data_IF_674382887294
#
_entry.id   IF_674382887294
#
_cell.length_a   1.000
_cell.length_b   1.000
_cell.length_c   1.000
_cell.angle_alpha   90.00
_cell.angle_beta   90.00
_cell.angle_gamma   90.00
#
_symmetry.space_group_name_H-M   'P 1'
#
loop_
_entity.id
_entity.type
_entity.pdbx_description
1 polymer ?
#
# COMPACT_ATOMS: atom_id res chain seq x y z
N UNK A 1 -5.21 14.55 14.22
CA UNK A 1 -4.29 13.69 14.47
C UNK A 1 -5.25 12.79 13.21
N UNK A 2 -3.80 12.25 12.40
CA UNK A 2 -3.82 11.48 10.69
C UNK A 2 -4.87 9.91 11.52
N UNK A 3 -5.45 9.66 9.94
CA UNK A 3 -5.10 8.16 9.66
C UNK A 3 -4.15 8.17 9.03
N UNK A 4 -3.13 7.60 9.65
CA UNK A 4 -1.94 7.12 8.71
C UNK A 4 -1.85 5.32 8.82
N UNK A 5 -1.00 5.33 7.53
CA UNK A 5 -0.41 3.97 7.46
C UNK A 5 0.56 3.73 8.01
N UNK A 6 1.83 2.72 8.06
CA UNK A 6 2.75 2.54 8.74
C UNK A 6 3.48 1.38 7.96
N UNK A 7 4.84 1.18 8.15
CA UNK A 7 5.56 -0.32 7.28
C UNK A 7 6.91 -0.12 7.52
N UNK A 8 7.60 -1.40 8.38
CA UNK A 8 8.83 -1.48 8.45
C UNK A 8 9.51 -2.44 7.80
N UNK A 9 10.96 -2.90 7.15
CA UNK A 9 10.83 -3.98 6.50
C UNK A 9 12.04 -4.69 6.73
N UNK A 10 11.96 -4.23 7.87
CA UNK A 10 13.53 -5.57 8.77
C UNK A 10 14.02 -6.84 8.26
N UNK A 11 13.00 -7.44 7.31
CA UNK A 11 13.50 -8.33 6.71
C UNK A 11 13.91 -8.22 5.47
N UNK A 12 14.02 -6.68 5.04
CA UNK A 12 14.40 -6.81 3.31
C UNK A 12 15.35 -7.38 2.90
N UNK A 13 16.43 -7.91 3.28
CA UNK A 13 17.48 -8.70 2.64
C UNK A 13 16.89 -10.16 2.98
N UNK A 14 16.56 -10.61 3.17
CA UNK A 14 15.87 -11.80 3.60
C UNK A 14 15.61 -12.59 2.23
N UNK A 15 15.50 -13.74 1.48
CA UNK A 15 15.06 -14.42 0.63
C UNK A 15 13.89 -14.49 0.45
N UNK A 16 12.75 -14.70 1.45
CA UNK A 16 11.85 -14.80 1.97
C UNK A 16 11.08 -13.69 1.52
N UNK A 17 11.72 -12.08 1.55
CA UNK A 17 10.75 -11.18 1.44
C UNK A 17 11.26 -10.81 -0.21
N UNK A 18 12.99 -10.65 -0.66
CA UNK A 18 13.00 -10.83 -1.88
C UNK A 18 11.88 -11.91 -2.88
N UNK A 19 11.74 -12.94 -2.52
CA UNK A 19 10.65 -13.49 -3.52
C UNK A 19 9.15 -13.06 -3.16
N UNK A 20 8.42 -12.15 -2.03
CA UNK A 20 7.70 -11.65 -1.90
C UNK A 20 7.34 -10.56 -2.65
N UNK A 21 9.03 -9.46 -2.55
CA UNK A 21 8.35 -8.65 -3.42
C UNK A 21 8.08 -8.64 -4.84
N UNK A 22 8.43 -9.81 -5.63
CA UNK A 22 8.51 -10.27 -7.03
C UNK A 22 7.01 -10.18 -7.15
N UNK A 23 6.07 -11.07 -6.16
CA UNK A 23 4.52 -11.64 -5.91
C UNK A 23 4.06 -10.34 -5.86
N UNK A 24 4.04 -9.49 -4.59
CA UNK A 24 3.57 -8.47 -4.39
C UNK A 24 3.59 -7.32 -5.47
N UNK A 25 4.74 -6.74 -6.26
CA UNK A 25 4.68 -5.87 -7.13
C UNK A 25 3.34 -6.89 -8.69
N UNK A 26 3.74 -7.88 -8.98
CA UNK A 26 2.88 -8.85 -9.72
C UNK A 26 1.21 -8.58 -9.24
N UNK A 27 0.89 -9.13 -8.05
CA UNK A 27 -0.50 -8.88 -7.30
C UNK A 27 -0.84 -7.24 -7.30
N UNK A 28 -0.02 -6.58 -7.27
CA UNK A 28 -0.34 -4.90 -7.07
C UNK A 28 -0.63 -4.30 -8.63
N UNK A 29 -0.28 -4.61 -9.46
CA UNK A 29 -1.14 -4.47 -10.63
C UNK A 29 -2.70 -5.44 -10.82
N UNK A 30 -2.97 -6.56 -10.25
CA UNK A 30 -3.82 -7.51 -10.45
C UNK A 30 -5.26 -6.32 -9.16
N UNK A 31 -4.73 -6.32 -8.46
CA UNK A 31 -5.12 -5.14 -7.56
C UNK A 31 -5.52 -3.77 -7.65
N UNK A 32 -4.80 -3.46 -8.44
CA UNK A 32 -5.22 -1.83 -9.30
C UNK A 32 -6.16 -2.25 -10.34
N UNK A 33 -6.40 -2.69 -11.01
CA UNK A 33 -7.15 -3.80 -11.92
C UNK A 33 -8.57 -3.54 -11.65
N UNK A 34 -8.60 -4.76 -10.31
CA UNK A 34 -9.57 -5.47 -9.66
C UNK A 34 -10.44 -4.10 -8.25
N UNK A 35 -9.62 -3.40 -7.97
CA UNK A 35 -10.17 -2.24 -7.68
C UNK A 35 -10.70 -1.22 -8.29
N UNK A 36 -10.62 -0.97 -9.52
CA UNK A 36 -12.04 0.27 -10.37
C UNK A 36 -11.09 1.62 -9.64
N UNK A 37 -10.62 1.96 -9.28
CA UNK A 37 -9.97 3.36 -8.46
C UNK A 37 -9.17 3.41 -9.61
N UNK A 38 -9.57 5.00 -9.99
CA UNK A 38 -8.39 5.92 -10.29
C UNK A 38 -7.11 6.43 -9.36
N UNK A 39 -6.18 6.28 -9.95
CA UNK A 39 -4.82 6.02 -9.72
C UNK A 39 -3.90 6.97 -10.34
N UNK A 40 -2.97 7.71 -9.65
CA UNK A 40 -1.63 8.15 -10.60
C UNK A 40 -0.61 8.14 -9.53
N UNK A 41 0.99 7.73 -10.07
CA UNK A 41 2.23 7.63 -9.29
C UNK A 41 2.86 8.99 -9.00
N UNK A 42 2.88 9.69 -9.49
CA UNK A 42 3.07 11.40 -8.87
C UNK A 42 2.12 12.13 -9.85
N UNK A 43 2.84 13.63 -9.53
CA UNK A 43 2.43 14.46 -10.34
C UNK A 43 3.45 15.20 -10.73
N UNK A 44 2.95 15.72 -12.25
CA UNK A 44 4.46 16.40 -12.78
C UNK A 44 4.07 17.96 -12.22
N UNK A 45 5.29 18.29 -11.77
CA UNK A 45 4.97 19.90 -11.08
C UNK A 45 6.17 20.54 -12.18
N UNK A 46 5.35 20.82 -13.59
CA UNK A 46 6.12 21.76 -14.54
C UNK A 46 5.23 23.26 -13.91
N UNK A 47 5.90 24.06 -14.27
CA UNK A 47 5.76 25.92 -13.47
C UNK A 47 4.31 25.79 -13.25
N UNK A 48 4.78 25.54 -11.79
CA UNK A 48 3.52 25.47 -10.28
C UNK A 48 1.80 25.37 -11.13
N UNK A 49 1.82 24.12 -11.84
CA UNK A 49 0.66 23.92 -12.76
C UNK A 49 0.52 22.52 -12.30
N UNK A 50 -0.14 21.70 -11.97
CA UNK A 50 -0.44 20.14 -12.25
C UNK A 50 -0.75 19.68 -13.72
N UNK A 51 -0.21 20.06 -14.59
CA UNK A 51 -0.75 19.39 -16.15
C UNK A 51 -0.88 18.33 -16.05
N UNK A 52 0.03 17.31 -15.80
CA UNK A 52 0.27 15.98 -16.72
C UNK A 52 -0.07 15.09 -15.16
N UNK A 53 -0.39 13.77 -14.93
CA UNK A 53 -0.73 13.03 -14.62
C UNK A 53 0.02 11.59 -14.96
N UNK A 54 1.29 11.38 -13.57
CA UNK A 54 2.33 10.13 -13.89
C UNK A 54 0.96 9.05 -13.22
N UNK A 55 1.38 8.00 -14.56
CA UNK A 55 0.42 6.56 -14.16
C UNK A 55 1.07 6.00 -12.73
N UNK A 56 0.40 5.33 -12.18
CA UNK A 56 0.86 4.91 -11.04
C UNK A 56 2.24 3.81 -11.42
N UNK A 57 2.95 3.59 -10.60
CA UNK A 57 4.24 3.21 -10.42
C UNK A 57 3.96 1.70 -9.77
N UNK A 58 3.95 0.62 -10.77
CA UNK A 58 4.45 -0.85 -10.32
C UNK A 58 5.17 -1.25 -11.06
N UNK A 59 6.36 -1.62 -10.06
CA UNK A 59 8.01 -1.77 -10.93
C UNK A 59 8.81 -2.93 -9.56
N UNK A 60 9.20 -3.91 -10.49
CA UNK A 60 10.12 -4.90 -9.89
C UNK A 60 11.02 -3.97 -9.09
N UNK A 61 11.74 -3.32 -9.91
CA UNK A 61 13.06 -2.44 -10.19
C UNK A 61 12.70 -1.63 -9.17
N UNK A 62 11.98 -0.37 -9.78
CA UNK A 62 11.17 1.03 -8.96
C UNK A 62 11.05 1.10 -7.88
N UNK A 63 9.65 -0.15 -7.36
CA UNK A 63 8.88 0.01 -6.69
C UNK A 63 7.71 0.43 -6.89
N UNK A 64 6.60 0.54 -5.77
CA UNK A 64 5.34 0.66 -5.53
C UNK A 64 5.53 2.53 -5.48
N UNK A 65 4.77 3.20 -6.10
CA UNK A 65 4.05 4.66 -6.49
C UNK A 65 2.88 4.40 -6.54
N UNK A 66 1.84 5.03 -5.50
CA UNK A 66 0.04 4.99 -5.84
C UNK A 66 -0.27 6.12 -4.95
N UNK A 67 -1.01 7.22 -5.83
CA UNK A 67 -1.71 8.42 -4.86
C UNK A 67 -3.29 8.43 -5.57
N UNK A 68 -4.19 8.75 -5.23
CA UNK A 68 -5.23 9.20 -5.69
C UNK A 68 -5.22 10.45 -6.61
N UNK A 69 -6.26 10.60 -7.88
CA UNK A 69 -6.12 11.39 -8.87
C UNK A 69 -6.93 13.16 -7.82
N UNK A 70 -6.24 14.32 -8.74
CA UNK A 70 -6.64 16.00 -8.54
C UNK A 70 -6.81 15.55 -6.55
N UNK A 71 -8.17 15.90 -6.51
CA UNK A 71 -8.63 15.91 -4.79
C UNK A 71 -9.10 14.85 -4.36
N UNK A 72 -8.84 13.34 -4.83
CA UNK A 72 -8.51 11.83 -4.45
C UNK A 72 -7.36 12.10 -4.46
N UNK A 73 -6.76 13.00 -4.40
CA UNK A 73 -4.99 12.43 -3.62
C UNK A 73 -4.99 12.97 -2.19
N UNK A 74 -3.76 12.89 -1.25
CA UNK A 74 -2.96 13.30 -0.66
C UNK A 74 -1.80 12.85 0.34
N UNK A 75 -1.29 12.03 0.40
CA UNK A 75 0.09 12.25 0.40
C UNK A 75 0.71 10.34 -0.88
N UNK A 76 1.74 10.82 -1.05
CA UNK A 76 2.18 9.78 -1.95
C UNK A 76 2.24 8.45 -1.22
N UNK A 77 2.11 7.26 -1.35
CA UNK A 77 2.26 5.78 -1.21
C UNK A 77 3.75 5.64 -1.52
N UNK A 78 4.72 5.22 -1.23
CA UNK A 78 5.80 4.85 -1.72
C UNK A 78 6.66 3.26 -0.99
N UNK A 79 6.42 2.72 -1.87
CA UNK A 79 7.53 1.01 -1.17
C UNK A 79 8.26 0.45 -2.16
N UNK A 80 8.95 -0.07 -1.75
CA UNK A 80 10.34 0.09 -2.30
C UNK A 80 11.09 -1.37 -1.87
N UNK A 81 11.68 -2.50 -2.53
CA UNK A 81 12.05 -3.33 -2.16
C UNK A 81 12.91 -3.67 -0.92
N UNK A 82 13.54 -2.38 -0.59
CA UNK A 82 14.98 -2.36 -0.35
C UNK A 82 14.75 -1.41 1.74
N UNK A 83 15.24 -0.48 1.75
CA UNK A 83 14.63 -0.07 3.32
C UNK A 83 14.01 1.19 2.49
N UNK A 84 12.62 1.85 2.65
CA UNK A 84 11.62 2.61 2.27
C UNK A 84 12.56 4.13 2.65
N UNK A 85 12.05 4.81 1.91
CA UNK A 85 12.43 6.26 2.33
C UNK A 85 11.36 6.95 3.29
N UNK A 86 10.40 6.66 2.84
CA UNK A 86 9.26 6.60 3.84
C UNK A 86 8.76 5.79 4.69
N UNK A 87 8.36 5.54 5.68
CA UNK A 87 7.79 4.17 6.17
C UNK A 87 6.41 4.73 6.69
N UNK A 88 5.42 5.55 6.16
CA UNK A 88 4.23 5.81 6.82
C UNK A 88 3.66 6.42 5.64
N UNK A 89 2.22 6.60 5.49
CA UNK A 89 1.67 7.62 4.66
C UNK A 89 0.25 7.67 5.03
N UNK A 90 -0.23 8.79 4.65
CA UNK A 90 -1.66 9.86 5.13
C UNK A 90 -2.50 9.39 4.14
N UNK A 91 -3.57 8.63 3.91
CA UNK A 91 -4.78 8.64 2.87
C UNK A 91 -5.29 9.43 2.89
N UNK A 92 -5.78 9.87 4.35
CA UNK A 92 -6.98 10.62 4.36
C UNK A 92 -8.61 9.95 4.14
N UNK A 93 -8.72 8.59 4.10
CA UNK A 93 -9.28 8.03 3.70
C UNK A 93 -9.98 8.32 2.59
N UNK A 94 -9.47 8.96 1.19
CA UNK A 94 -9.73 9.01 0.15
C UNK A 94 -9.94 7.38 -0.89
N UNK A 95 -10.09 7.77 -2.18
CA UNK A 95 -10.19 6.09 -2.83
C UNK A 95 -8.88 5.41 -2.60
N UNK A 96 -8.24 5.86 -3.17
CA UNK A 96 -7.08 5.55 -3.21
C UNK A 96 -6.41 4.49 -2.17
N UNK A 97 -6.69 4.96 -0.92
CA UNK A 97 -6.35 4.09 0.53
C UNK A 97 -6.70 2.90 0.15
N UNK A 98 -8.02 2.51 -0.12
CA UNK A 98 -8.44 0.56 -0.39
C UNK A 98 -7.27 -0.41 -1.14
N UNK A 99 -6.34 0.66 -2.10
CA UNK A 99 -5.16 0.14 -2.57
C UNK A 99 -4.05 -0.16 -2.02
N UNK A 100 -3.69 0.89 -1.42
CA UNK A 100 -3.02 1.36 -0.19
C UNK A 100 -2.93 0.35 1.00
N UNK A 101 -3.79 -0.04 1.81
CA UNK A 101 -4.34 -1.22 2.66
C UNK A 101 -3.90 -2.26 2.10
N UNK A 102 -4.15 -2.69 0.57
CA UNK A 102 -4.58 -4.28 0.16
C UNK A 102 -3.00 -4.68 0.18
N UNK A 103 -2.15 -3.69 -0.87
CA UNK A 103 -1.02 -3.97 -0.97
C UNK A 103 -0.01 -4.09 0.69
N UNK A 104 -0.41 -3.52 1.42
CA UNK A 104 0.17 -3.28 2.79
C UNK A 104 -0.16 -5.10 3.59
N UNK A 105 -1.28 -5.21 3.25
CA UNK A 105 -2.06 -6.58 3.57
C UNK A 105 -1.18 -7.30 3.00
N UNK A 106 -1.18 -7.62 1.72
CA UNK A 106 -0.52 -7.99 0.69
C UNK A 106 0.90 -8.58 0.93
N UNK A 107 1.53 -7.46 1.23
CA UNK A 107 3.36 -7.56 1.78
C UNK A 107 3.41 -8.57 2.60
N UNK A 108 2.59 -8.10 4.38
CA UNK A 108 2.39 -8.71 5.17
C UNK A 108 2.01 -10.41 5.11
N UNK A 109 1.04 -10.53 4.32
CA UNK A 109 0.47 -12.16 4.07
C UNK A 109 1.67 -12.90 3.19
N UNK A 110 1.95 -12.05 2.29
CA UNK A 110 3.23 -13.09 1.53
C UNK A 110 4.80 -13.06 2.58
N UNK A 111 4.93 -12.12 3.27
CA UNK A 111 6.46 -12.70 4.24
C UNK A 111 6.18 -12.18 5.61
N UNK A 112 5.09 -12.88 6.37
CA UNK A 112 5.09 -12.68 7.85
C UNK A 112 6.05 -12.82 8.00
N UNK A 113 6.51 -11.78 9.01
CA UNK A 113 7.88 -10.81 9.87
C UNK A 113 9.25 -11.06 9.17
N UNK A 114 8.92 -10.66 7.98
CA UNK A 114 10.31 -9.49 7.12
C UNK A 114 9.03 -8.60 6.71
N UNK A 115 8.15 -8.21 7.12
CA UNK A 115 7.57 -6.59 6.99
C UNK A 115 6.53 -6.29 7.98
N UNK A 116 6.64 -5.24 9.05
CA UNK A 116 5.55 -4.85 9.76
C UNK A 116 4.91 -4.17 9.26
N UNK A 117 3.58 -4.09 9.58
CA UNK A 117 2.78 -3.39 9.41
C UNK A 117 1.45 -2.76 10.85
N UNK A 118 1.17 -1.56 10.41
CA UNK A 118 0.68 -1.11 11.32
C UNK A 118 -0.45 0.29 10.79
N UNK A 119 -1.62 0.61 11.55
CA UNK A 119 -1.97 1.74 11.36
C UNK A 119 -2.91 2.23 12.48
N UNK A 120 -3.48 3.38 12.16
CA UNK A 120 -4.40 4.23 12.91
C UNK A 120 -6.01 4.18 12.85
N UNK A 121 -5.94 3.31 11.70
CA UNK A 121 -7.42 3.22 11.59
C UNK A 121 -7.73 1.39 11.88
N UNK A 122 -8.47 1.02 11.97
CA UNK A 122 -9.82 0.38 12.86
C UNK A 122 -10.33 -0.99 11.69
N UNK A 123 -9.87 -2.50 12.28
CA UNK A 123 -9.56 -3.77 11.21
C UNK A 123 -11.21 -3.92 11.04
N UNK A 124 -12.20 -3.44 11.65
CA UNK A 124 -13.54 -3.87 11.32
C UNK A 124 -14.30 -2.61 11.14
N UNK A 125 -13.90 -1.36 10.97
CA UNK A 125 -13.91 -0.07 10.32
C UNK A 125 -14.77 -0.38 8.69
N UNK A 126 -15.81 0.57 8.19
CA UNK A 126 -16.32 0.47 6.79
C UNK A 126 -15.32 1.52 6.35
N UNK A 127 -15.04 2.18 6.87
CA UNK A 127 -13.93 3.19 5.82
C UNK A 127 -12.38 3.44 5.92
N UNK A 128 -12.28 2.16 6.78
CA UNK A 128 -10.90 1.95 7.02
C UNK A 128 -10.34 0.61 6.51
N UNK A 129 -10.05 -0.74 7.57
CA UNK A 129 -9.36 -1.30 6.81
C UNK A 129 -10.44 -2.76 6.23
N UNK A 130 -12.20 -2.46 6.18
CA UNK A 130 -13.24 -3.34 5.59
C UNK A 130 -12.72 -3.32 4.32
N UNK A 131 -12.58 -2.16 3.38
CA UNK A 131 -12.78 -2.26 2.10
C UNK A 131 -11.50 -3.13 1.07
N UNK A 132 -10.65 -2.70 1.76
CA UNK A 132 -8.95 -3.66 1.36
C UNK A 132 -9.48 -5.15 2.14
N UNK A 133 -10.19 -5.30 2.80
CA UNK A 133 -9.55 -7.36 2.99
C UNK A 133 -11.21 -7.32 1.91
N UNK A 134 -12.44 -6.75 1.77
CA UNK A 134 -13.14 -6.84 0.59
C UNK A 134 -12.32 -6.88 -0.46
N UNK A 135 -11.86 -6.09 -1.13
CA UNK A 135 -10.66 -6.13 -2.17
C UNK A 135 -10.20 -7.30 -2.47
N UNK A 136 -9.62 -7.50 -1.38
CA UNK A 136 -8.29 -8.66 -1.11
C UNK A 136 -9.46 -10.19 -1.57
N UNK A 137 -10.33 -10.31 -0.66
CA UNK A 137 -11.19 -11.45 -1.23
C UNK A 137 -11.41 -11.14 -2.40
N UNK A 138 -11.62 -10.50 -3.27
CA UNK A 138 -12.00 -10.61 -4.81
C UNK A 138 -11.13 -10.94 -5.16
N UNK A 139 -9.61 -10.48 -5.07
CA UNK A 139 -8.44 -10.73 -5.93
C UNK A 139 -8.31 -12.58 -5.83
N UNK A 140 -8.39 -12.37 -4.04
CA UNK A 140 -7.91 -13.99 -3.81
C UNK A 140 -8.75 -14.51 -3.16
N UNK A 141 -9.99 -15.34 -3.39
CA UNK A 141 -11.48 -15.84 -2.47
C UNK A 141 -10.93 -16.82 -1.84
N UNK A 142 -9.48 -17.55 -2.21
CA UNK A 142 -9.48 -18.82 -1.43
C UNK A 142 -8.08 -18.54 -0.39
N UNK A 143 -8.03 -17.17 0.00
CA UNK A 143 -7.17 -16.72 0.73
C UNK A 143 -7.47 -17.03 2.31
N UNK A 144 -6.96 -17.29 3.47
CA UNK A 144 -7.47 -17.10 4.90
C UNK A 144 -6.95 -15.41 5.20
N UNK A 145 -7.62 -14.53 5.06
CA UNK A 145 -6.87 -13.41 5.78
C UNK A 145 -6.74 -13.25 7.48
N UNK A 146 -5.50 -13.15 7.62
CA UNK A 146 -5.10 -12.85 9.05
C UNK A 146 -4.60 -11.11 8.96
N UNK A 147 -5.21 -10.53 10.05
CA UNK A 147 -4.76 -9.43 10.69
C UNK A 147 -3.42 -9.40 10.78
N UNK A 148 -2.20 -8.64 10.42
CA UNK A 148 -0.86 -8.11 11.09
C UNK A 148 -1.31 -8.10 12.71
N UNK A 149 -0.11 -8.60 13.46
CA UNK A 149 -0.05 -8.15 15.11
C UNK A 149 -0.02 -6.98 15.41
N UNK A 150 -0.88 -6.10 16.66
CA UNK A 150 -0.47 -5.00 16.85
C UNK A 150 0.94 -4.78 17.21
N UNK A 151 1.47 -3.61 16.66
CA UNK A 151 3.22 -3.20 17.15
C UNK A 151 2.82 -2.20 18.33
N UNK A 152 3.03 -2.95 19.63
CA UNK A 152 3.19 -1.89 20.52
C UNK A 152 4.37 -1.12 20.35
N UNK A 153 4.17 0.06 20.58
CA UNK A 153 4.84 1.40 20.51
C UNK A 153 6.07 1.52 21.75
N UNK A 154 6.72 0.34 21.55
CA UNK A 154 8.13 0.53 22.61
C UNK A 154 8.68 1.95 22.29
N UNK A 155 8.85 2.58 23.25
CA UNK A 155 9.68 3.75 23.75
C UNK A 155 11.44 3.12 23.21
#
# INVERSE_FOLDING_TARGET
MGYTHYWKIPGCHTAAWQRAWVQLVADTHHMIETAGIELCGNYLVENDRHEDLIPPLVSVEEGIAINGIEDDGHELFEMSRGIPRFQCCKTARKPYDVVVCCVLLRAWMLAPGCIEVSSDGRWDDELEWMRARELYVRVWPGDIIVRPPEIEEGC
#
